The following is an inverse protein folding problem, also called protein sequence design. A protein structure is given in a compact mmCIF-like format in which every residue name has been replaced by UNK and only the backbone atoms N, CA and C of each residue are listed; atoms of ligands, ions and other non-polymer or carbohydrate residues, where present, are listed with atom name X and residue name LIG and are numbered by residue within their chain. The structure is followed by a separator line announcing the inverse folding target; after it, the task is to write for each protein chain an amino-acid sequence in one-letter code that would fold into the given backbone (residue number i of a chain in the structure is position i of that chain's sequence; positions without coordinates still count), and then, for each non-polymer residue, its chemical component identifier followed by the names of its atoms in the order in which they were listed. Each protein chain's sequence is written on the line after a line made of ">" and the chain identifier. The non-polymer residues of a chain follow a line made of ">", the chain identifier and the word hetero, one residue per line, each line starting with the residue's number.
data_IF_474692432977
#
_entry.id   IF_474692432977
#
_cell.length_a   1.000
_cell.length_b   1.000
_cell.length_c   1.000
_cell.angle_alpha   90.00
_cell.angle_beta   90.00
_cell.angle_gamma   90.00
#
_symmetry.space_group_name_H-M   'P 1'
#
loop_
_entity.id
_entity.type
_entity.pdbx_description
1 polymer ?
#
# COMPACT_ATOMS: atom_id res chain seq x y z
N UNK A 1 -25.27 21.61 5.64
CA UNK A 1 -24.94 21.66 4.65
C UNK A 1 -23.53 20.84 4.51
N UNK A 2 -23.82 19.47 4.19
CA UNK A 2 -22.79 18.69 3.94
C UNK A 2 -22.28 18.86 2.45
N UNK A 3 -20.78 19.09 2.27
CA UNK A 3 -19.77 19.24 1.35
C UNK A 3 -19.50 18.09 1.19
N UNK A 4 -19.88 17.39 0.12
CA UNK A 4 -19.18 16.08 -0.76
C UNK A 4 -18.15 16.94 -2.11
N UNK A 5 -16.61 16.82 -1.01
CA UNK A 5 -15.64 16.77 -1.41
C UNK A 5 -15.46 15.13 -3.10
N UNK A 6 -16.45 15.78 -4.45
CA UNK A 6 -16.04 14.78 -5.26
C UNK A 6 -14.80 14.83 -5.54
N UNK A 7 -13.91 13.90 -5.42
CA UNK A 7 -12.03 13.84 -5.84
C UNK A 7 -12.04 13.06 -7.20
N UNK A 8 -12.02 13.86 -8.28
CA UNK A 8 -11.88 13.42 -9.70
C UNK A 8 -10.89 12.99 -9.92
N UNK A 9 -10.62 11.66 -9.82
CA UNK A 9 -9.50 11.41 -10.36
C UNK A 9 -9.28 10.99 -11.69
N UNK A 10 -8.41 11.87 -12.71
CA UNK A 10 -8.56 12.39 -14.10
C UNK A 10 -6.74 11.78 -14.15
N UNK A 11 -6.98 10.72 -14.68
CA UNK A 11 -5.49 9.87 -14.78
C UNK A 11 -5.07 10.42 -15.99
N UNK A 12 -3.98 11.34 -15.79
CA UNK A 12 -3.66 11.83 -17.50
C UNK A 12 -2.46 11.30 -17.33
N UNK A 13 -2.61 10.32 -18.30
CA UNK A 13 -1.24 9.24 -18.87
C UNK A 13 -0.43 10.03 -19.65
N UNK A 14 0.39 10.91 -19.56
CA UNK A 14 1.81 11.76 -20.48
C UNK A 14 2.78 10.88 -20.44
N UNK A 15 3.00 10.44 -21.73
CA UNK A 15 4.07 9.49 -22.02
C UNK A 15 4.86 11.07 -22.79
N UNK A 16 6.22 11.23 -22.32
CA UNK A 16 7.25 12.79 -22.49
C UNK A 16 8.32 12.49 -21.82
N UNK A 17 9.67 11.88 -22.00
CA UNK A 17 10.76 11.67 -21.76
C UNK A 17 11.27 13.27 -21.36
N UNK A 18 11.58 13.07 -19.90
CA UNK A 18 12.73 14.20 -19.17
C UNK A 18 12.25 13.95 -17.98
N UNK A 19 13.19 13.09 -16.87
CA UNK A 19 13.45 13.38 -15.82
C UNK A 19 12.25 13.02 -15.08
N UNK A 20 12.08 12.12 -14.37
CA UNK A 20 11.18 11.70 -13.76
C UNK A 20 11.02 12.05 -12.41
N UNK A 21 10.87 13.41 -12.29
CA UNK A 21 10.08 14.29 -11.19
C UNK A 21 9.56 13.30 -10.39
N UNK A 22 10.06 12.24 -9.89
CA UNK A 22 9.12 11.52 -8.79
C UNK A 22 8.63 12.74 -7.97
N UNK A 23 7.42 13.09 -8.11
CA UNK A 23 6.74 13.16 -6.81
C UNK A 23 6.51 12.87 -6.09
N UNK A 24 7.44 12.65 -5.05
CA UNK A 24 7.77 11.84 -3.88
C UNK A 24 6.49 12.71 -2.89
N UNK A 25 5.19 11.72 -3.28
CA UNK A 25 3.96 11.90 -2.11
C UNK A 25 4.83 11.26 -0.93
N UNK A 26 4.92 12.34 0.10
CA UNK A 26 5.23 11.96 1.33
C UNK A 26 4.03 11.12 1.81
N UNK A 27 4.22 9.77 1.36
CA UNK A 27 3.25 8.66 2.31
C UNK A 27 3.07 8.69 3.64
N UNK A 28 1.83 9.09 4.40
CA UNK A 28 1.89 8.92 5.86
C UNK A 28 2.69 7.87 6.35
N UNK A 29 3.08 8.49 7.10
CA UNK A 29 3.65 7.72 8.03
C UNK A 29 3.71 5.74 8.31
N UNK A 30 2.28 6.37 8.70
CA UNK A 30 1.48 4.74 8.73
C UNK A 30 1.18 3.69 7.47
N UNK A 31 0.95 4.82 6.79
CA UNK A 31 0.77 4.11 5.40
C UNK A 31 2.29 2.82 4.82
N UNK A 32 3.01 4.08 5.14
CA UNK A 32 4.69 3.58 5.28
C UNK A 32 5.33 2.77 5.78
N UNK A 33 4.71 2.30 6.80
CA UNK A 33 4.63 1.27 7.88
C UNK A 33 3.86 0.24 7.57
N UNK A 34 2.76 0.06 7.27
CA UNK A 34 2.01 -0.72 6.44
C UNK A 34 2.97 -1.52 5.61
N UNK A 35 3.52 -0.84 4.35
CA UNK A 35 4.09 -1.27 3.22
C UNK A 35 5.51 -2.12 3.72
N UNK A 36 6.34 -0.99 4.73
CA UNK A 36 7.66 -1.53 5.00
C UNK A 36 7.18 -3.44 5.37
N UNK A 37 6.03 -3.43 6.51
CA UNK A 37 5.79 -4.67 6.97
C UNK A 37 5.23 -5.46 6.15
N UNK A 38 4.49 -5.59 4.73
CA UNK A 38 4.41 -6.42 4.00
C UNK A 38 5.59 -6.72 3.35
N UNK A 39 6.62 -6.00 2.84
CA UNK A 39 7.63 -6.02 1.90
C UNK A 39 8.68 -7.33 3.19
N UNK A 40 8.57 -6.79 4.08
CA UNK A 40 9.46 -7.94 5.20
C UNK A 40 8.54 -9.39 5.00
N UNK A 41 7.22 -9.50 4.75
CA UNK A 41 6.50 -10.42 4.91
C UNK A 41 6.91 -11.37 3.85
N UNK A 42 6.85 -10.57 2.33
CA UNK A 42 6.84 -11.43 1.46
C UNK A 42 8.51 -11.79 0.72
N UNK A 43 9.68 -11.16 1.66
CA UNK A 43 11.32 -11.82 1.60
C UNK A 43 11.14 -13.17 2.10
N UNK A 44 10.57 -12.74 3.09
CA UNK A 44 10.22 -14.49 4.30
C UNK A 44 9.28 -15.53 3.53
N UNK A 45 8.33 -15.07 3.18
CA UNK A 45 7.59 -16.16 2.32
C UNK A 45 8.56 -16.08 0.94
N UNK A 46 9.32 -15.39 0.19
CA UNK A 46 10.32 -15.72 -1.12
C UNK A 46 11.36 -16.38 -0.38
N UNK A 47 11.85 -16.40 0.90
CA UNK A 47 12.93 -17.50 1.08
C UNK A 47 12.35 -18.73 1.33
N UNK A 48 11.17 -19.17 1.70
CA UNK A 48 10.50 -20.50 1.74
C UNK A 48 10.28 -21.14 0.70
N UNK A 49 9.53 -19.98 -0.36
CA UNK A 49 9.86 -20.57 -1.78
C UNK A 49 10.41 -21.99 -2.28
N UNK A 50 11.70 -22.08 -2.07
CA UNK A 50 12.44 -23.11 -2.35
C UNK A 50 11.68 -24.41 -1.91
N UNK A 51 10.95 -24.59 -1.79
CA UNK A 51 10.24 -25.76 -0.85
C UNK A 51 8.72 -26.40 -1.94
N UNK A 52 8.75 -25.67 -3.22
CA UNK A 52 7.55 -26.24 -3.81
C UNK A 52 6.21 -26.13 -2.53
N UNK A 53 6.39 -25.39 -1.59
CA UNK A 53 4.60 -25.53 -1.14
C UNK A 53 3.97 -24.57 -1.52
N UNK A 54 2.60 -24.90 -1.30
CA UNK A 54 1.86 -24.16 -1.71
C UNK A 54 1.45 -23.01 -0.17
N UNK A 55 2.41 -23.66 0.73
CA UNK A 55 2.60 -22.37 1.76
C UNK A 55 3.13 -21.25 1.29
N UNK A 56 3.69 -20.77 0.15
CA UNK A 56 4.22 -19.78 -0.04
C UNK A 56 3.20 -18.86 -0.57
N UNK A 57 2.34 -19.59 -1.72
CA UNK A 57 1.41 -18.85 -2.21
C UNK A 57 0.12 -18.11 -1.03
N UNK A 58 -0.22 -19.34 -0.13
CA UNK A 58 -0.39 -19.17 1.09
C UNK A 58 0.13 -17.71 2.16
N UNK A 59 1.10 -17.90 2.51
CA UNK A 59 1.72 -17.09 2.64
C UNK A 59 1.94 -15.34 2.06
N UNK A 60 1.95 -15.34 1.25
CA UNK A 60 1.97 -14.17 -0.02
C UNK A 60 0.78 -13.85 0.12
N UNK A 61 -0.83 -14.64 -0.05
CA UNK A 61 -1.84 -14.34 0.27
C UNK A 61 -2.25 -13.27 2.00
N UNK A 62 -1.94 -14.33 2.65
CA UNK A 62 -1.81 -13.61 4.54
C UNK A 62 -1.08 -12.80 4.41
N UNK A 63 -0.10 -12.72 3.96
CA UNK A 63 0.56 -10.97 4.21
C UNK A 63 -0.08 -9.70 3.62
N UNK A 64 -0.52 -10.36 2.66
CA UNK A 64 -1.27 -8.96 1.97
C UNK A 64 -2.61 -8.96 2.25
N UNK A 65 -3.25 -9.76 3.00
CA UNK A 65 -4.50 -9.19 3.67
C UNK A 65 -3.97 -8.60 5.03
N UNK A 66 -2.94 -8.94 5.90
CA UNK A 66 -2.53 -8.41 7.10
C UNK A 66 -2.16 -6.81 6.46
N UNK A 67 -1.53 -6.41 5.66
CA UNK A 67 -1.33 -5.34 4.79
C UNK A 67 -2.59 -4.28 4.28
N UNK A 68 -3.47 -4.95 4.01
CA UNK A 68 -4.93 -4.19 3.70
C UNK A 68 -5.61 -3.82 4.69
N UNK A 69 -5.42 -4.74 5.89
CA UNK A 69 -6.17 -4.45 7.23
C UNK A 69 -5.26 -2.98 7.91
N UNK A 70 -3.79 -3.13 8.05
CA UNK A 70 -3.45 -2.20 7.93
C UNK A 70 -3.44 -0.74 7.92
N UNK A 71 -3.66 -0.77 6.43
CA UNK A 71 -3.75 0.41 5.73
C UNK A 71 -5.50 0.96 5.97
N UNK A 72 -6.32 -0.12 6.06
CA UNK A 72 -7.95 0.07 6.59
C UNK A 72 -7.57 0.55 7.95
N UNK A 73 -6.86 0.78 8.63
CA UNK A 73 -6.73 1.20 10.44
C UNK A 73 -5.98 2.37 10.09
N UNK A 74 -4.69 2.40 9.09
CA UNK A 74 -3.98 3.91 9.31
C UNK A 74 -5.44 4.98 8.73
N UNK A 75 -5.73 4.76 7.36
CA UNK A 75 -7.12 5.57 6.85
C UNK A 75 -8.03 5.96 8.02
N UNK A 76 -8.41 4.84 8.74
CA UNK A 76 -9.39 5.43 9.93
C UNK A 76 -9.00 6.14 10.66
N UNK A 77 -7.87 6.15 10.99
CA UNK A 77 -7.36 7.05 12.31
C UNK A 77 -6.73 8.20 11.11
N UNK A 78 -6.43 8.46 10.16
CA UNK A 78 -6.21 9.86 9.75
C UNK A 78 -7.71 10.17 9.45
N UNK A 79 -8.39 9.48 8.93
CA UNK A 79 -9.83 9.81 8.87
C UNK A 79 -10.57 10.84 10.53
N UNK A 80 -10.28 10.29 11.46
CA UNK A 80 -10.80 10.50 12.91
C UNK A 80 -9.97 11.61 13.56
N UNK A 81 -8.97 11.71 13.32
CA UNK A 81 -8.22 13.08 13.51
C UNK A 81 -7.50 14.00 13.34
N UNK A 82 -8.06 14.13 11.88
CA UNK A 82 -8.31 15.12 10.42
C UNK A 82 -9.25 16.14 10.86
N UNK A 83 -10.54 15.34 11.66
CA UNK A 83 -11.91 16.35 11.73
C UNK A 83 -12.09 16.90 12.79
#
# INVERSE_FOLDING_TARGET
>A
MRRAATVSLALALTLGSAGVAVTQETEHPRLRYCRAGLERNINVCNNVHDAFSDNWQKCINDSSSIYRMCVLEAVEHMDTVGG
#
